data_IF_835827277202
#
_entry.id   IF_835827277202
#
_cell.length_a   1.000
_cell.length_b   1.000
_cell.length_c   1.000
_cell.angle_alpha   90.00
_cell.angle_beta   90.00
_cell.angle_gamma   90.00
#
_symmetry.space_group_name_H-M   'P 1'
#
loop_
_entity.id
_entity.type
_entity.pdbx_description
1 polymer ?
#
# COMPACT_ATOMS: atom_id res chain seq x y z
N UNK A 1 12.60 17.14 -4.09
CA UNK A 1 12.84 16.13 -4.15
C UNK A 1 11.59 15.56 -2.66
N UNK A 2 10.63 14.71 -2.41
CA UNK A 2 9.85 14.14 -2.23
C UNK A 2 10.81 13.03 -1.67
N UNK A 3 10.19 12.94 -0.17
CA UNK A 3 10.71 11.63 0.22
C UNK A 3 9.26 11.12 0.92
N UNK A 4 9.38 10.04 -0.12
CA UNK A 4 8.73 8.75 -0.05
C UNK A 4 8.59 7.63 0.78
N UNK A 5 8.47 7.80 2.20
CA UNK A 5 8.60 5.99 2.60
C UNK A 5 8.31 4.76 2.44
N UNK A 6 7.55 4.76 1.04
CA UNK A 6 7.30 3.37 1.09
C UNK A 6 8.20 2.73 -0.19
N UNK A 7 8.71 1.83 -0.25
CA UNK A 7 9.48 1.37 -1.39
C UNK A 7 8.83 1.01 -2.94
N UNK A 8 9.32 1.03 -3.99
CA UNK A 8 8.79 0.56 -4.85
C UNK A 8 7.48 -0.70 -5.32
N UNK A 9 8.01 -0.98 -4.59
CA UNK A 9 6.86 -3.01 -4.41
C UNK A 9 5.94 -2.42 -3.84
N UNK A 10 6.24 -1.53 -2.48
CA UNK A 10 4.78 -1.15 -1.80
C UNK A 10 3.87 -0.16 -2.20
N UNK A 11 4.55 0.16 -3.03
CA UNK A 11 3.50 1.60 -4.25
C UNK A 11 3.18 0.85 -5.00
N UNK A 12 3.61 -0.34 -5.80
CA UNK A 12 2.77 -1.20 -6.71
C UNK A 12 1.66 -1.82 -5.99
N UNK A 13 1.68 -2.61 -4.86
CA UNK A 13 1.08 -3.33 -4.03
C UNK A 13 -0.37 -2.32 -3.42
N UNK A 14 0.51 -1.01 -3.47
CA UNK A 14 -0.58 -0.17 -2.72
C UNK A 14 -1.50 0.64 -3.98
N UNK A 15 -1.04 0.74 -5.14
CA UNK A 15 -1.78 1.24 -6.58
C UNK A 15 -2.88 -0.24 -6.99
N UNK A 16 -2.87 -1.70 -6.43
CA UNK A 16 -3.41 -2.35 -6.70
C UNK A 16 -4.92 -2.30 -6.05
N UNK A 17 -4.45 -1.91 -4.89
CA UNK A 17 -5.43 -2.04 -4.15
C UNK A 17 -6.02 -0.70 -3.35
N UNK A 18 -5.80 0.44 -4.21
CA UNK A 18 -6.73 1.83 -4.43
C UNK A 18 -7.77 1.94 -4.75
N UNK A 19 -8.77 1.32 -4.58
CA UNK A 19 -10.16 0.69 -5.00
C UNK A 19 -11.03 2.21 -4.68
N UNK A 20 -10.79 2.82 -3.75
CA UNK A 20 -11.38 4.35 -2.78
C UNK A 20 -10.83 5.58 -3.02
N UNK A 21 -9.75 5.66 -3.30
CA UNK A 21 -8.72 6.70 -3.50
C UNK A 21 -8.46 7.30 -2.03
N UNK A 22 -9.03 6.43 -1.07
CA UNK A 22 -8.81 7.05 0.35
C UNK A 22 -7.88 6.28 0.95
N UNK A 23 -6.82 6.78 1.75
CA UNK A 23 -6.02 6.34 2.78
C UNK A 23 -6.74 4.97 3.89
N UNK A 24 -7.94 5.64 4.50
CA UNK A 24 -8.47 4.25 4.80
C UNK A 24 -9.20 3.32 4.43
N UNK A 25 -9.67 3.63 2.97
CA UNK A 25 -10.21 2.60 2.14
C UNK A 25 -8.72 1.51 1.82
N UNK A 26 -8.22 1.88 1.72
CA UNK A 26 -6.82 1.12 1.44
C UNK A 26 -6.47 0.56 2.42
N UNK A 27 -5.97 0.52 3.65
CA UNK A 27 -5.85 0.25 4.57
C UNK A 27 -6.77 -1.04 4.61
N UNK A 28 -7.79 -0.92 4.69
CA UNK A 28 -9.17 -1.99 5.20
C UNK A 28 -9.02 -2.58 3.90
N UNK A 29 -8.45 -2.45 2.75
CA UNK A 29 -8.37 -3.60 1.40
C UNK A 29 -7.26 -4.46 1.93
N UNK A 30 -5.82 -3.61 2.13
CA UNK A 30 -4.65 -4.18 2.59
C UNK A 30 -4.88 -5.10 3.58
N UNK A 31 -5.63 -4.91 4.31
CA UNK A 31 -6.20 -5.61 6.12
C UNK A 31 -6.48 -6.99 5.84
N UNK A 32 -8.07 -6.76 5.07
CA UNK A 32 -8.76 -8.00 4.32
C UNK A 32 -7.66 -8.82 3.88
N UNK A 33 -6.93 -8.24 2.02
CA UNK A 33 -6.34 -9.12 1.54
C UNK A 33 -5.12 -9.87 2.92
N UNK A 34 -4.62 -9.10 3.52
CA UNK A 34 -3.65 -9.83 4.51
C UNK A 34 -4.07 -11.38 5.54
N UNK A 35 -5.65 -11.07 5.60
CA UNK A 35 -6.55 -12.40 6.43
C UNK A 35 -6.24 -13.26 5.45
N UNK A 36 -5.58 -13.14 4.21
CA UNK A 36 -6.51 -14.16 3.24
C UNK A 36 -4.87 -15.18 2.44
N UNK A 37 -4.20 -14.50 3.51
CA UNK A 37 -2.51 -14.72 2.82
C UNK A 37 -1.94 -15.61 3.77
N UNK A 38 -1.44 -17.35 3.03
CA UNK A 38 -1.26 -18.22 3.45
C UNK A 38 0.50 -17.78 3.95
N UNK A 39 0.95 -19.00 4.67
CA UNK A 39 2.49 -19.13 5.57
C UNK A 39 3.35 -18.90 4.51
N UNK A 40 2.88 -19.60 3.13
CA UNK A 40 3.65 -19.62 2.12
C UNK A 40 3.65 -18.42 0.96
N UNK A 41 3.35 -17.11 1.49
CA UNK A 41 3.08 -15.94 1.45
C UNK A 41 3.92 -15.34 2.19
N UNK A 42 4.63 -15.41 2.79
CA UNK A 42 5.19 -14.49 3.64
C UNK A 42 5.91 -12.93 3.47
N UNK A 43 6.55 -13.24 2.23
CA UNK A 43 7.15 -12.19 1.87
C UNK A 43 6.22 -11.50 1.24
N UNK A 44 4.75 -11.79 1.11
CA UNK A 44 3.72 -10.66 0.25
C UNK A 44 3.10 -10.26 1.82
N UNK A 45 3.14 -10.69 2.80
CA UNK A 45 2.65 -10.51 3.85
C UNK A 45 3.52 -9.70 4.66
N UNK A 46 4.30 -10.13 4.90
CA UNK A 46 5.94 -8.62 5.54
C UNK A 46 5.53 -7.37 4.17
N UNK A 47 5.58 -7.54 3.13
CA UNK A 47 5.27 -6.56 2.33
C UNK A 47 4.31 -5.40 2.55
N UNK A 48 3.31 -6.60 2.74
CA UNK A 48 1.38 -5.71 3.27
C UNK A 48 2.09 -5.15 4.62
N UNK A 49 2.57 -5.73 5.44
CA UNK A 49 2.57 -5.39 7.16
C UNK A 49 3.58 -3.96 7.37
N UNK A 50 4.47 -4.09 6.24
CA UNK A 50 5.34 -2.88 6.13
C UNK A 50 3.97 -2.00 5.51
N UNK A 51 3.31 -1.64 4.03
CA UNK A 51 2.51 -0.74 4.14
C UNK A 51 1.76 -0.34 4.73
N UNK A 52 1.17 -1.15 5.21
CA UNK A 52 0.20 -1.17 6.63
C UNK A 52 0.79 -0.09 7.47
N UNK A 53 1.67 -0.54 8.38
CA UNK A 53 2.72 0.16 9.28
C UNK A 53 2.65 1.42 8.48
N UNK A 54 3.38 1.83 7.63
CA UNK A 54 3.41 3.17 7.24
C UNK A 54 2.64 4.11 6.88
N UNK A 55 1.53 3.37 6.10
CA UNK A 55 -0.41 3.72 6.13
C UNK A 55 -0.62 4.94 7.36
N UNK A 56 -0.38 3.81 8.30
CA UNK A 56 -1.08 4.57 9.93
C UNK A 56 -0.18 5.58 10.45
N UNK A 57 0.77 5.59 9.99
CA UNK A 57 1.64 6.69 10.34
C UNK A 57 1.46 8.05 9.44
N UNK A 58 0.90 8.43 8.53
CA UNK A 58 1.17 9.35 7.18
C UNK A 58 -0.60 9.79 7.19
N UNK A 59 -0.51 11.05 7.13
CA UNK A 59 -1.62 11.65 7.13
C UNK A 59 -2.77 11.67 5.90
N UNK A 60 -3.70 11.93 5.66
CA UNK A 60 -4.45 11.97 4.41
C UNK A 60 -4.05 13.28 3.49
N UNK A 61 -3.20 14.02 3.50
CA UNK A 61 -2.30 14.81 2.71
C UNK A 61 -1.62 14.39 2.51
N UNK A 62 -0.31 13.59 2.77
CA UNK A 62 0.69 13.10 2.96
C UNK A 62 0.15 11.65 1.77
N UNK A 63 -1.05 11.30 2.07
CA UNK A 63 -1.56 10.02 1.47
C UNK A 63 -1.85 10.60 -0.28
N UNK A 64 -2.67 11.74 -0.25
CA UNK A 64 -2.98 12.57 -1.15
C UNK A 64 -1.86 12.72 -2.40
N UNK A 65 -0.73 13.14 -1.65
CA UNK A 65 0.13 13.70 -2.21
C UNK A 65 1.40 12.18 -3.08
N UNK A 66 1.20 11.11 -2.30
CA UNK A 66 1.51 9.76 -2.78
C UNK A 66 1.08 9.57 -4.33
N UNK A 67 1.56 9.59 -5.56
CA UNK A 67 1.69 9.16 -6.57
C UNK A 67 1.37 7.47 -7.03
N UNK A 68 -0.04 7.23 -6.79
CA UNK A 68 -0.44 5.67 -6.79
C UNK A 68 -0.63 4.95 -8.58
N UNK A 69 -0.28 5.91 -9.04
CA UNK A 69 -0.94 5.66 -10.91
C UNK A 69 0.05 4.22 -10.93
N UNK A 70 -0.64 3.53 -11.36
CA UNK A 70 -0.05 1.98 -11.86
C UNK A 70 1.23 2.20 -13.05
N UNK A 71 2.33 1.79 -12.22
CA UNK A 71 3.19 1.91 -13.47
C UNK A 71 3.22 0.65 -14.47
N UNK A 72 2.27 0.95 -15.27
CA UNK A 72 1.96 -0.74 -16.24
C UNK A 72 2.51 0.13 -17.76
N UNK A 73 4.02 -0.30 -17.59
CA UNK A 73 4.62 0.08 -18.63
C UNK A 73 4.21 -1.13 -19.94
N UNK A 74 3.25 0.14 -20.89
CA UNK A 74 2.56 -0.77 -22.24
C UNK A 74 3.71 -0.48 -23.21
#
# INVERSE_FOLDING_TARGET
MKNNPFTHEELNLMSIYNADGTCEGLIAALTEMWGYLDAEEAELRELTDSALAKLRGITDAEYAALDLTPDFDL
#
